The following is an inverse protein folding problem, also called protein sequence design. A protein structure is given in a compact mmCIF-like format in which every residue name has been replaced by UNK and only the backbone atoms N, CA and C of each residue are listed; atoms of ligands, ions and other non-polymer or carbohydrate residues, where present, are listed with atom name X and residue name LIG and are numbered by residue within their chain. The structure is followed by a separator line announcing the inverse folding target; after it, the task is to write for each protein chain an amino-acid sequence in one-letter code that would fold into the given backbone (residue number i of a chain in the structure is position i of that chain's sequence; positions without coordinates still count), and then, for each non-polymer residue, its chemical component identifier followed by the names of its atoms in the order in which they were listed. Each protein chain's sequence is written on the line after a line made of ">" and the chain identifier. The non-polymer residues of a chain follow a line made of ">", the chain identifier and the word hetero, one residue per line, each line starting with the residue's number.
data_IF_211017753529
#
_entry.id   IF_211017753529
#
_cell.length_a   1.000
_cell.length_b   1.000
_cell.length_c   1.000
_cell.angle_alpha   90.00
_cell.angle_beta   90.00
_cell.angle_gamma   90.00
#
_symmetry.space_group_name_H-M   'P 1'
#
loop_
_entity.id
_entity.type
_entity.pdbx_description
1 polymer ?
#
# COMPACT_ATOMS: atom_id res chain seq x y z
N UNK A 1 16.58 2.92 -13.02
CA UNK A 1 17.02 4.11 -12.53
C UNK A 1 16.66 4.12 -11.20
N UNK A 2 17.49 3.71 -10.49
CA UNK A 2 17.67 3.50 -9.27
C UNK A 2 16.74 5.01 -8.41
N UNK A 3 17.05 6.19 -8.76
CA UNK A 3 16.67 7.47 -8.40
C UNK A 3 15.22 7.52 -7.94
N UNK A 4 14.47 6.50 -8.84
CA UNK A 4 12.99 6.41 -8.99
C UNK A 4 12.56 5.32 -7.69
N UNK A 5 13.16 4.82 -6.51
CA UNK A 5 12.93 4.06 -5.69
C UNK A 5 12.12 4.79 -5.06
N UNK A 6 12.53 5.67 -4.23
CA UNK A 6 11.97 6.50 -3.36
C UNK A 6 10.28 6.23 -3.46
N UNK A 7 9.97 6.91 -4.54
CA UNK A 7 8.95 7.81 -5.50
C UNK A 7 7.91 5.97 -5.82
N UNK A 8 8.53 5.28 -6.28
CA UNK A 8 7.88 3.74 -6.62
C UNK A 8 7.74 2.98 -4.88
N UNK A 9 8.57 3.20 -3.95
CA UNK A 9 7.84 2.48 -2.83
C UNK A 9 6.49 3.44 -2.24
N UNK A 10 6.43 4.77 -2.52
CA UNK A 10 5.39 5.43 -2.33
C UNK A 10 3.74 4.85 -3.29
N UNK A 11 4.50 4.49 -4.29
CA UNK A 11 3.04 4.59 -5.31
C UNK A 11 3.06 2.49 -5.01
N UNK A 12 4.03 2.26 -4.65
CA UNK A 12 3.22 0.46 -4.36
C UNK A 12 2.54 0.57 -2.48
N UNK A 13 3.18 1.39 -1.87
CA UNK A 13 2.00 1.45 -0.73
C UNK A 13 0.70 2.29 -0.93
N UNK A 14 0.54 2.87 -1.84
CA UNK A 14 -0.79 3.23 -2.54
C UNK A 14 -1.74 2.20 -3.29
N UNK A 15 -1.21 1.74 -4.16
CA UNK A 15 -1.16 0.70 -5.21
C UNK A 15 -1.32 -0.66 -4.54
N UNK A 16 -0.68 -1.05 -3.73
CA UNK A 16 -1.25 -2.30 -3.02
C UNK A 16 -0.40 -2.19 -1.61
N UNK A 17 -0.61 -1.22 -0.65
CA UNK A 17 -0.57 -1.38 0.65
C UNK A 17 -1.02 -2.11 1.57
N UNK A 18 -0.27 -2.82 2.40
CA UNK A 18 -0.87 -3.91 3.10
C UNK A 18 -2.12 -3.77 4.17
N UNK A 19 -1.83 -2.72 4.63
CA UNK A 19 -3.48 -2.35 5.53
C UNK A 19 -4.38 -1.32 4.31
N UNK A 20 -5.57 -2.60 4.37
CA UNK A 20 -6.31 -2.06 2.81
C UNK A 20 -7.70 -1.50 3.74
N UNK A 21 -7.86 -1.82 5.36
CA UNK A 21 -9.21 -1.51 6.09
C UNK A 21 -8.30 -0.59 7.78
N UNK A 22 -8.98 0.16 7.99
CA UNK A 22 -9.22 0.69 9.92
C UNK A 22 -10.35 0.82 9.93
N UNK A 23 -10.50 0.15 11.44
CA UNK A 23 -11.70 0.30 11.70
C UNK A 23 -11.93 1.16 13.20
N UNK A 24 -12.80 1.92 13.48
CA UNK A 24 -13.38 3.03 14.27
C UNK A 24 -14.75 2.59 15.26
N UNK A 25 -14.68 3.08 15.94
CA UNK A 25 -16.02 3.16 16.96
C UNK A 25 -16.62 4.22 17.03
N UNK A 26 -17.73 5.20 16.64
CA UNK A 26 -17.99 6.69 16.78
C UNK A 26 -17.98 6.51 18.50
N UNK A 27 -17.81 7.59 18.84
CA UNK A 27 -17.60 8.00 20.31
C UNK A 27 -19.04 8.78 20.21
N UNK A 28 -19.41 10.01 19.01
CA UNK A 28 -21.05 10.77 19.14
C UNK A 28 -21.47 10.77 17.41
N UNK A 29 -22.45 11.06 17.71
CA UNK A 29 -23.08 11.24 16.19
C UNK A 29 -22.43 11.88 15.18
N UNK A 30 -21.90 11.40 13.90
CA UNK A 30 -20.82 12.06 13.14
C UNK A 30 -21.59 12.38 11.75
N UNK A 31 -22.07 13.22 11.31
CA UNK A 31 -22.38 13.62 9.96
C UNK A 31 -21.51 13.62 8.89
N UNK A 32 -21.73 12.52 7.94
CA UNK A 32 -20.62 12.11 6.62
C UNK A 32 -21.31 12.23 5.38
N UNK A 33 -20.57 12.91 4.64
CA UNK A 33 -21.49 12.68 3.06
C UNK A 33 -23.00 12.63 3.45
N UNK A 34 -23.62 13.26 3.68
CA UNK A 34 -25.19 13.38 4.00
C UNK A 34 -25.72 12.57 4.89
N UNK A 35 -25.11 11.50 5.18
CA UNK A 35 -25.36 10.65 6.20
C UNK A 35 -24.65 10.45 7.82
N UNK A 36 -25.73 9.98 8.74
CA UNK A 36 -25.69 10.25 10.39
C UNK A 36 -24.78 9.13 10.70
N UNK A 37 -23.31 9.03 10.97
CA UNK A 37 -23.07 7.77 12.05
C UNK A 37 -23.07 7.97 13.24
N UNK A 38 -24.25 6.76 13.68
CA UNK A 38 -24.51 7.07 15.69
C UNK A 38 -23.41 6.68 16.23
N UNK A 39 -23.27 7.53 17.50
CA UNK A 39 -22.49 6.66 18.57
C UNK A 39 -22.46 5.15 19.09
N UNK A 40 -21.51 5.17 19.28
CA UNK A 40 -21.18 3.05 18.99
C UNK A 40 -21.33 2.43 17.96
N UNK A 41 -21.80 3.26 16.55
CA UNK A 41 -21.65 2.21 15.19
C UNK A 41 -20.17 2.06 15.24
N UNK A 42 -19.50 1.13 14.55
CA UNK A 42 -18.33 0.91 13.75
C UNK A 42 -18.31 1.61 12.20
N UNK A 43 -17.14 2.38 11.92
CA UNK A 43 -16.73 2.52 10.63
C UNK A 43 -15.60 1.88 10.49
N UNK A 44 -15.95 1.56 9.06
CA UNK A 44 -14.34 0.65 8.29
C UNK A 44 -13.89 2.03 7.51
N UNK A 45 -13.25 2.77 7.46
CA UNK A 45 -12.43 3.64 6.69
C UNK A 45 -11.59 2.06 5.89
N UNK A 46 -12.01 2.34 4.36
CA UNK A 46 -11.29 1.71 3.21
C UNK A 46 -10.22 2.51 2.62
N UNK A 47 -8.72 2.34 2.91
CA UNK A 47 -7.95 2.35 2.74
C UNK A 47 -7.19 2.25 1.15
N UNK A 48 -7.30 0.82 1.03
CA UNK A 48 -7.15 0.45 -0.86
C UNK A 48 -8.33 1.24 -1.58
N UNK A 49 -9.91 1.32 -0.85
CA UNK A 49 -10.86 2.07 -1.41
C UNK A 49 -10.06 3.67 -1.94
N UNK A 50 -10.10 4.44 -1.12
CA UNK A 50 -9.43 5.67 -1.36
C UNK A 50 -8.09 5.41 -2.31
N UNK A 51 -7.26 5.22 -2.45
CA UNK A 51 -6.14 4.89 -2.97
C UNK A 51 -6.75 5.15 -4.75
N UNK A 52 -7.84 4.58 -4.89
CA UNK A 52 -8.18 4.70 -6.39
C UNK A 52 -9.08 5.77 -6.28
N UNK A 53 -9.50 6.55 -5.60
CA UNK A 53 -10.49 7.64 -6.07
C UNK A 53 -9.72 8.39 -6.65
N UNK A 54 -10.29 8.67 -8.37
CA UNK A 54 -9.69 9.28 -9.14
C UNK A 54 -9.85 10.65 -8.92
N UNK A 55 -10.88 11.17 -8.36
CA UNK A 55 -10.54 12.58 -7.91
C UNK A 55 -9.25 13.07 -6.55
N UNK A 56 -8.61 12.20 -6.60
CA UNK A 56 -7.49 12.02 -6.11
C UNK A 56 -6.50 11.58 -6.68
N UNK A 57 -6.22 10.97 -7.54
CA UNK A 57 -5.22 10.17 -8.14
C UNK A 57 -5.57 10.40 -9.53
N UNK A 58 -4.79 11.35 -10.21
CA UNK A 58 -4.74 10.64 -11.81
C UNK A 58 -4.69 9.31 -11.95
N UNK A 59 -4.72 8.40 -13.18
CA UNK A 59 -4.80 7.25 -13.56
C UNK A 59 -4.67 6.21 -11.96
N UNK A 60 -5.88 6.58 -11.34
CA UNK A 60 -5.88 5.50 -10.02
C UNK A 60 -5.44 4.19 -10.15
N UNK A 61 -5.96 3.49 -11.26
CA UNK A 61 -5.77 2.03 -11.56
C UNK A 61 -4.33 1.53 -12.16
N UNK A 62 -3.69 2.59 -12.08
CA UNK A 62 -2.11 2.17 -12.94
C UNK A 62 -1.23 2.60 -11.76
N UNK A 63 -0.13 1.67 -12.19
CA UNK A 63 0.25 1.91 -10.91
C UNK A 63 2.13 3.11 -11.77
N UNK A 64 2.28 3.92 -11.46
CA UNK A 64 2.69 5.16 -11.52
C UNK A 64 3.84 4.88 -10.82
N UNK A 65 5.45 4.76 -10.90
CA UNK A 65 6.61 4.80 -10.40
C UNK A 65 7.20 6.38 -9.65
N UNK A 66 6.22 7.07 -11.47
CA UNK A 66 6.89 8.25 -11.02
C UNK A 66 6.07 9.54 -11.00
N UNK A 67 4.92 9.02 -9.65
CA UNK A 67 4.20 10.09 -9.54
C UNK A 67 4.77 10.80 -8.56
N UNK A 68 4.30 12.14 -8.76
CA UNK A 68 4.91 13.08 -8.28
C UNK A 68 4.11 13.51 -6.66
N UNK A 69 3.29 13.62 -7.68
CA UNK A 69 1.82 13.96 -6.20
C UNK A 69 0.98 12.64 -5.63
N UNK A 70 1.47 12.07 -4.42
CA UNK A 70 1.10 11.00 -4.02
C UNK A 70 0.65 10.81 -2.41
N UNK A 71 -0.22 11.46 -2.19
CA UNK A 71 -1.18 12.06 -0.75
C UNK A 71 -2.28 10.85 -0.50
N UNK A 72 -1.28 9.50 -0.50
CA UNK A 72 -1.75 8.19 0.03
C UNK A 72 -1.79 8.07 1.34
N UNK A 73 -2.70 7.53 1.95
CA UNK A 73 -3.31 7.34 3.78
C UNK A 73 -3.03 5.55 3.92
N UNK A 74 -1.97 5.23 3.44
CA UNK A 74 -1.29 3.72 3.63
C UNK A 74 -0.59 3.59 5.33
N UNK A 75 -0.29 4.36 5.47
CA UNK A 75 -0.05 4.75 7.36
C UNK A 75 -0.98 5.16 7.82
N UNK A 76 -1.89 5.47 7.54
CA UNK A 76 -2.91 6.31 8.58
C UNK A 76 -3.41 7.97 8.27
N UNK A 77 -3.75 8.46 9.47
CA UNK A 77 -3.42 9.73 8.88
C UNK A 77 -3.94 10.78 10.58
N UNK A 78 -3.25 11.68 10.70
CA UNK A 78 -3.53 12.33 11.92
C UNK A 78 -2.58 11.82 12.95
N UNK A 79 -3.86 11.79 14.38
CA UNK A 79 -3.07 11.20 15.36
C UNK A 79 -2.56 9.83 15.83
N UNK A 80 -3.37 9.00 14.02
CA UNK A 80 -3.32 7.77 14.30
C UNK A 80 -1.95 7.19 13.00
N UNK A 81 -1.24 8.02 12.92
CA UNK A 81 -0.23 8.25 11.97
C UNK A 81 0.45 7.24 12.35
N UNK A 82 1.27 6.24 11.17
CA UNK A 82 1.90 4.88 11.81
C UNK A 82 3.15 5.16 12.02
N UNK A 83 3.96 5.13 13.64
CA UNK A 83 5.13 5.30 14.03
C UNK A 83 6.27 4.95 13.18
N UNK A 84 5.61 3.48 12.36
CA UNK A 84 7.04 2.65 11.87
C UNK A 84 6.85 2.87 10.38
N UNK A 85 6.24 4.31 10.06
CA UNK A 85 6.36 5.10 8.42
C UNK A 85 7.43 5.11 7.97
N UNK A 86 8.19 5.50 8.63
CA UNK A 86 9.59 5.97 8.50
C UNK A 86 11.05 4.78 8.09
N UNK A 87 10.60 4.18 9.15
CA UNK A 87 11.19 2.66 9.15
C UNK A 87 11.18 1.84 7.92
N UNK A 88 9.47 1.47 7.92
CA UNK A 88 9.01 0.91 6.22
C UNK A 88 9.74 1.46 4.67
N UNK A 89 9.54 2.54 4.63
CA UNK A 89 10.08 3.25 3.92
C UNK A 89 11.62 3.12 3.44
N UNK A 90 12.33 2.91 5.35
CA UNK A 90 13.92 2.64 4.49
C UNK A 90 13.72 1.47 4.31
N UNK A 91 13.13 0.41 4.88
CA UNK A 91 12.96 -1.17 4.45
C UNK A 91 12.49 -1.31 3.14
N UNK A 92 11.46 -0.75 2.85
CA UNK A 92 10.96 -0.79 1.53
C UNK A 92 12.05 -0.92 0.11
N UNK A 93 12.81 0.50 0.56
CA UNK A 93 14.01 1.34 -0.95
C UNK A 93 15.31 0.18 -0.69
N UNK A 94 15.66 -0.10 0.59
CA UNK A 94 16.71 -0.98 0.42
C UNK A 94 16.56 -2.31 0.25
N UNK A 95 15.48 -3.43 0.57
CA UNK A 95 15.08 -4.40 0.04
C UNK A 95 15.32 -4.30 -1.67
N UNK A 96 14.56 -3.18 -2.14
CA UNK A 96 14.23 -2.93 -3.73
C UNK A 96 15.98 -2.95 -4.13
N UNK A 97 16.44 -1.97 -3.26
CA UNK A 97 17.86 -1.28 -3.84
C UNK A 97 18.82 -3.18 -4.05
N UNK A 98 18.71 -3.67 -3.28
CA UNK A 98 19.34 -5.21 -3.08
C UNK A 98 18.86 -6.24 -3.96
N UNK A 99 17.41 -6.33 -4.34
CA UNK A 99 16.97 -7.00 -5.26
C UNK A 99 17.47 -6.72 -6.57
N UNK A 100 17.28 -5.55 -6.62
CA UNK A 100 17.79 -4.91 -8.24
C UNK A 100 19.01 -5.04 -8.51
N UNK A 101 20.29 -4.99 -7.64
CA UNK A 101 21.37 -4.98 -8.22
C UNK A 101 21.67 -6.32 -7.85
N UNK A 102 21.66 -7.29 -7.45
CA UNK A 102 21.87 -8.73 -7.46
C UNK A 102 21.06 -9.56 -8.30
N UNK A 103 19.59 -9.22 -8.61
CA UNK A 103 19.12 -10.12 -9.36
C UNK A 103 18.43 -9.52 -10.62
N UNK A 104 18.23 -10.46 -11.66
CA UNK A 104 17.61 -9.48 -13.22
C UNK A 104 16.66 -10.61 -13.55
N UNK A 105 15.59 -10.41 -14.25
CA UNK A 105 14.50 -11.40 -15.25
C UNK A 105 13.72 -11.86 -14.38
N UNK A 106 13.12 -11.55 -12.95
CA UNK A 106 11.78 -11.77 -12.10
C UNK A 106 10.97 -12.11 -13.02
N UNK A 107 10.43 -13.41 -12.64
CA UNK A 107 9.36 -13.69 -13.36
C UNK A 107 9.00 -14.79 -12.45
N UNK A 108 7.39 -15.04 -12.22
CA UNK A 108 6.59 -15.32 -11.51
C UNK A 108 6.54 -16.59 -11.60
N UNK A 109 6.87 -17.79 -10.63
CA UNK A 109 6.69 -18.78 -10.52
C UNK A 109 5.55 -20.04 -10.67
N UNK A 110 4.31 -19.69 -10.24
CA UNK A 110 3.00 -19.70 -9.76
C UNK A 110 2.18 -18.90 -10.54
N UNK A 111 1.12 -20.19 -11.03
CA UNK A 111 0.18 -19.93 -12.05
C UNK A 111 -0.65 -18.78 -11.15
N UNK A 112 -1.31 -19.66 -10.33
CA UNK A 112 -1.90 -18.74 -8.94
C UNK A 112 -1.19 -18.39 -7.59
N UNK A 113 -2.04 -17.37 -7.00
CA UNK A 113 -1.36 -16.86 -5.96
C UNK A 113 -2.24 -16.99 -4.82
N UNK A 114 -1.54 -17.71 -3.52
CA UNK A 114 -2.37 -17.77 -2.41
C UNK A 114 -2.61 -16.61 -1.52
N UNK A 115 -3.30 -15.77 -1.44
CA UNK A 115 -3.51 -14.91 -0.48
C UNK A 115 -3.84 -15.20 0.93
N UNK A 116 -3.39 -14.80 1.70
CA UNK A 116 -4.25 -14.87 3.51
C UNK A 116 -5.60 -14.32 3.64
N UNK A 117 -5.98 -15.42 4.03
CA UNK A 117 -7.68 -14.68 4.66
C UNK A 117 -8.08 -13.78 5.67
N UNK A 118 -7.17 -12.41 5.79
CA UNK A 118 -7.53 -11.54 6.38
C UNK A 118 -8.28 -10.22 5.94
N UNK A 119 -8.98 -9.59 6.32
CA UNK A 119 -9.76 -8.44 6.35
C UNK A 119 -9.46 -7.12 6.58
N UNK A 120 -8.44 -7.16 7.08
CA UNK A 120 -7.80 -5.76 7.74
C UNK A 120 -6.68 -5.75 6.52
N UNK A 121 -6.01 -6.36 6.85
CA UNK A 121 -4.60 -7.01 5.77
C UNK A 121 -4.54 -7.62 4.80
N UNK A 122 -3.92 -7.08 3.45
CA UNK A 122 -3.75 -7.78 2.40
C UNK A 122 -2.39 -8.76 2.35
N UNK A 123 -2.05 -9.77 2.06
CA UNK A 123 -0.97 -10.17 1.86
C UNK A 123 -0.82 -11.79 1.34
N UNK A 124 0.23 -12.05 0.47
CA UNK A 124 0.16 -12.97 -0.25
C UNK A 124 0.85 -14.13 1.17
N UNK A 125 0.26 -15.14 1.03
CA UNK A 125 1.03 -16.28 1.59
C UNK A 125 2.56 -16.42 1.21
N UNK A 126 3.04 -16.75 -0.23
CA UNK A 126 4.56 -16.78 -0.54
C UNK A 126 4.15 -16.71 -2.19
N UNK A 127 5.36 -15.67 -2.03
CA UNK A 127 5.58 -15.19 -3.96
C UNK A 127 6.86 -15.93 -4.24
N UNK A 128 6.41 -17.43 -4.96
CA UNK A 128 7.37 -17.78 -5.86
C UNK A 128 7.83 -17.15 -7.11
N UNK A 129 9.38 -16.72 -7.15
CA UNK A 129 10.08 -16.09 -8.53
C UNK A 129 11.12 -16.67 -8.87
N UNK A 130 11.10 -16.92 -9.95
CA UNK A 130 12.62 -17.36 -10.82
C UNK A 130 13.12 -16.18 -11.00
N UNK A 131 14.45 -15.80 -11.21
CA UNK A 131 15.28 -14.88 -11.55
C UNK A 131 16.77 -15.22 -12.17
N UNK A 132 17.47 -14.44 -12.20
CA UNK A 132 18.84 -14.37 -12.96
C UNK A 132 19.85 -13.71 -12.09
N UNK A 133 21.20 -14.55 -11.34
CA UNK A 133 21.94 -13.55 -10.85
C UNK A 133 22.51 -12.52 -11.87
N UNK A 134 22.61 -11.05 -11.24
CA UNK A 134 23.35 -10.02 -12.61
C UNK A 134 24.93 -10.43 -12.27
N UNK A 135 25.56 -10.39 -13.67
CA UNK A 135 27.02 -10.84 -13.66
C UNK A 135 27.38 -9.28 -13.58
N UNK A 136 28.59 -9.48 -12.22
CA UNK A 136 29.81 -8.43 -11.89
C UNK A 136 30.24 -7.15 -12.60
#
# INVERSE_FOLDING_TARGET
>A
DPSLLPSAIEEFLRYQGPVQTVVRIAKEDINLGGETIRAGQRVFALLGASHRDQSVFDNAHDVDITRAQNPHVAFGFGIHMCIGAPLARIEGQEAFRVLLNRFEDFRLAADELSWRDDFVTRGLESLPLTFKLRSS
#
